data_IF_454928765787
#
_entry.id   IF_454928765787
#
_cell.length_a   1.000
_cell.length_b   1.000
_cell.length_c   1.000
_cell.angle_alpha   90.00
_cell.angle_beta   90.00
_cell.angle_gamma   90.00
#
_symmetry.space_group_name_H-M   'P 1'
#
loop_
_entity.id
_entity.type
_entity.pdbx_description
1 polymer ?
#
# COMPACT_ATOMS: atom_id res chain seq x y z
N UNK A 1 18.82 -38.67 15.61
CA UNK A 1 18.28 -38.42 14.97
C UNK A 1 16.85 -37.80 14.51
N UNK A 2 16.44 -36.82 15.56
CA UNK A 2 15.02 -36.21 15.54
C UNK A 2 14.34 -35.85 13.98
N UNK A 3 13.63 -35.62 13.98
CA UNK A 3 13.18 -34.73 13.12
C UNK A 3 12.81 -33.10 13.43
N UNK A 4 13.17 -32.47 12.12
CA UNK A 4 12.91 -31.35 12.16
C UNK A 4 11.63 -31.06 12.97
N UNK A 5 10.95 -30.75 13.65
CA UNK A 5 9.66 -30.13 13.83
C UNK A 5 9.68 -28.70 13.42
N UNK A 6 8.65 -28.43 12.90
CA UNK A 6 8.65 -27.58 11.84
C UNK A 6 8.27 -26.27 12.86
N UNK A 7 9.31 -25.24 12.68
CA UNK A 7 8.89 -24.52 13.80
C UNK A 7 7.84 -23.66 13.60
N UNK A 8 7.38 -23.10 14.56
CA UNK A 8 5.66 -22.60 14.67
C UNK A 8 5.79 -21.20 14.11
N UNK A 9 4.77 -21.19 13.04
CA UNK A 9 4.85 -20.27 11.98
C UNK A 9 4.32 -18.52 13.08
N UNK A 10 5.59 -17.91 13.28
CA UNK A 10 5.61 -16.58 13.89
C UNK A 10 4.83 -16.40 13.04
N UNK A 11 3.88 -15.56 13.32
CA UNK A 11 2.81 -14.68 13.12
C UNK A 11 3.49 -13.11 13.49
N UNK A 12 4.67 -12.67 12.49
CA UNK A 12 5.08 -11.44 12.36
C UNK A 12 4.23 -10.58 12.80
N UNK A 13 3.86 -9.19 13.49
CA UNK A 13 4.07 -8.58 14.07
C UNK A 13 3.03 -7.28 12.63
N UNK A 14 2.59 -7.94 11.54
CA UNK A 14 1.74 -7.26 10.35
C UNK A 14 0.68 -7.89 10.23
N UNK A 15 -0.18 -8.46 12.14
CA UNK A 15 -1.63 -8.32 11.82
C UNK A 15 -2.37 -7.21 11.39
N UNK A 16 -1.70 -6.19 11.11
CA UNK A 16 -2.32 -4.53 10.66
C UNK A 16 -2.45 -4.96 8.92
N UNK A 17 -3.87 -4.25 8.93
CA UNK A 17 -4.86 -4.34 7.93
C UNK A 17 -3.64 -4.58 6.36
N UNK A 18 -4.28 -6.11 5.55
CA UNK A 18 -3.47 -5.86 4.09
C UNK A 18 -4.66 -6.15 3.39
N UNK A 19 -4.35 -5.27 2.47
CA UNK A 19 -4.93 -4.96 0.66
C UNK A 19 -4.67 -5.95 -0.43
N UNK A 20 -5.15 -6.82 -0.71
CA UNK A 20 -4.92 -7.55 -1.92
C UNK A 20 -5.64 -6.89 -3.12
N UNK A 21 -4.35 -6.77 -3.90
CA UNK A 21 -5.19 -6.08 -5.33
C UNK A 21 -4.38 -7.00 -6.56
N UNK A 22 -5.30 -6.63 -7.61
CA UNK A 22 -4.88 -7.24 -9.14
C UNK A 22 -5.04 -5.76 -10.15
N UNK A 23 -4.63 -5.32 -11.13
CA UNK A 23 -4.42 -4.57 -11.54
C UNK A 23 -3.61 -5.20 -12.97
N UNK A 24 -5.07 -5.60 -13.88
CA UNK A 24 -4.98 -5.97 -15.29
C UNK A 24 -3.85 -5.39 -15.86
N UNK A 25 -2.80 -5.51 -17.41
CA UNK A 25 -2.49 -4.69 -17.85
C UNK A 25 -3.32 -4.29 -18.63
N UNK A 26 -2.88 -2.74 -18.90
CA UNK A 26 -3.16 -1.69 -19.63
C UNK A 26 -2.97 -1.70 -21.07
N UNK A 27 -1.87 -2.30 -21.36
CA UNK A 27 -1.22 -2.64 -22.69
C UNK A 27 -1.86 -3.69 -23.64
N UNK A 28 -2.04 -3.37 -24.98
CA UNK A 28 -2.69 -4.78 -25.83
C UNK A 28 -1.83 -6.63 -25.45
N UNK A 29 -1.08 -6.51 -25.22
CA UNK A 29 -0.18 -7.38 -24.87
C UNK A 29 -0.46 -7.96 -24.03
N UNK A 30 -0.59 -7.22 -23.01
CA UNK A 30 -1.05 -8.07 -21.39
C UNK A 30 0.17 -7.94 -20.96
N UNK A 31 1.08 -7.19 -21.16
CA UNK A 31 2.77 -7.02 -20.17
C UNK A 31 2.64 -6.52 -18.72
N UNK A 32 1.85 -5.57 -18.55
CA UNK A 32 1.77 -4.43 -17.60
C UNK A 32 1.06 -5.05 -16.45
N UNK A 33 0.44 -6.24 -16.41
CA UNK A 33 -0.53 -6.33 -15.28
C UNK A 33 0.34 -6.80 -13.88
N UNK A 34 0.14 -6.55 -13.13
CA UNK A 34 0.48 -6.05 -11.53
C UNK A 34 -0.61 -6.83 -10.61
N UNK A 35 0.15 -7.27 -9.91
CA UNK A 35 -0.34 -8.22 -8.18
C UNK A 35 0.63 -7.67 -7.23
N UNK A 36 -0.69 -7.14 -6.02
CA UNK A 36 -0.10 -7.19 -4.75
C UNK A 36 -0.46 -6.96 -3.48
N UNK A 37 0.37 -6.67 -2.89
CA UNK A 37 -0.81 -6.19 -1.22
C UNK A 37 -0.07 -4.60 -1.11
N UNK A 38 -0.64 -3.98 -0.11
CA UNK A 38 -0.78 -3.18 0.39
C UNK A 38 -0.56 -3.36 2.03
N UNK A 39 0.05 -2.68 2.77
CA UNK A 39 0.17 -3.09 4.18
C UNK A 39 0.20 -2.02 5.19
N UNK A 40 -0.58 -1.92 5.78
CA UNK A 40 -0.51 -1.15 6.45
C UNK A 40 0.04 -1.29 8.06
N UNK A 41 0.82 -1.21 8.33
CA UNK A 41 1.71 -1.45 9.71
C UNK A 41 1.66 -0.02 10.87
N UNK A 42 2.63 -0.34 11.69
CA UNK A 42 2.12 0.84 12.86
C UNK A 42 2.93 1.82 12.57
N UNK A 43 3.85 1.61 12.01
CA UNK A 43 4.84 3.01 11.77
C UNK A 43 4.79 3.32 10.11
N UNK A 44 4.34 2.67 9.22
CA UNK A 44 4.34 3.18 8.02
C UNK A 44 3.20 2.31 6.85
N UNK A 45 3.15 2.59 6.04
CA UNK A 45 2.25 2.07 4.67
C UNK A 45 3.23 0.87 3.75
N UNK A 46 3.32 0.04 3.55
CA UNK A 46 4.14 -0.76 2.99
C UNK A 46 3.07 -0.99 1.36
N UNK A 47 3.89 -1.18 0.31
CA UNK A 47 3.03 -0.91 -1.11
C UNK A 47 4.08 -2.32 -1.63
N UNK A 48 3.93 -3.36 -2.06
CA UNK A 48 4.56 -4.60 -2.18
C UNK A 48 3.43 -5.16 -3.55
N UNK A 49 4.37 -5.40 -4.73
CA UNK A 49 4.30 -5.69 -6.20
C UNK A 49 4.89 -6.17 -6.77
N UNK A 50 4.06 -7.02 -7.85
CA UNK A 50 5.15 -7.50 -8.83
C UNK A 50 4.65 -7.67 -10.14
N UNK A 51 5.28 -7.76 -10.92
CA UNK A 51 4.80 -7.88 -12.71
C UNK A 51 4.55 -9.52 -12.90
N UNK A 52 2.79 -9.58 -13.46
CA UNK A 52 2.80 -10.44 -13.72
C UNK A 52 3.35 -10.95 -15.14
N UNK A 53 4.47 -11.41 -15.08
CA UNK A 53 5.82 -11.83 -16.46
C UNK A 53 5.02 -13.35 -16.86
N UNK A 54 5.37 -13.50 -18.38
CA UNK A 54 4.92 -14.66 -18.98
C UNK A 54 6.03 -15.66 -18.25
N UNK A 55 5.77 -16.84 -18.02
CA UNK A 55 5.74 -18.54 -18.11
C UNK A 55 7.46 -18.81 -17.83
N UNK A 56 8.30 -18.07 -17.44
CA UNK A 56 9.26 -18.56 -17.41
C UNK A 56 10.51 -17.51 -16.31
N UNK A 57 9.92 -16.19 -16.16
CA UNK A 57 10.94 -15.54 -15.27
C UNK A 57 9.94 -15.41 -14.06
N UNK A 58 10.45 -15.41 -12.77
CA UNK A 58 9.81 -14.62 -11.47
C UNK A 58 10.39 -13.51 -11.39
N UNK A 59 9.09 -12.49 -11.70
CA UNK A 59 9.19 -11.24 -11.46
C UNK A 59 9.97 -11.01 -9.83
N UNK A 60 10.18 -9.73 -10.26
CA UNK A 60 10.85 -9.82 -8.54
C UNK A 60 9.84 -9.02 -7.60
N UNK A 61 10.04 -8.82 -6.89
CA UNK A 61 8.88 -8.36 -6.09
C UNK A 61 9.70 -7.22 -5.13
N UNK A 62 9.42 -5.41 -5.84
CA UNK A 62 9.27 -4.59 -5.62
C UNK A 62 8.32 -4.07 -4.02
N UNK A 63 9.08 -3.54 -3.16
CA UNK A 63 8.51 -3.12 -1.51
C UNK A 63 9.15 -1.38 -1.61
N UNK A 64 8.19 -1.09 -1.28
CA UNK A 64 8.15 0.60 -1.24
C UNK A 64 7.63 1.14 0.36
N UNK A 65 8.49 1.64 0.55
CA UNK A 65 7.70 2.13 2.35
C UNK A 65 7.35 3.48 2.40
N UNK A 66 5.95 3.36 2.77
CA UNK A 66 5.61 4.91 2.80
C UNK A 66 5.39 5.49 4.48
N UNK A 67 6.28 6.95 5.26
CA UNK A 67 5.85 6.93 6.26
C UNK A 67 4.22 7.90 6.15
N UNK A 68 3.82 7.54 7.39
CA UNK A 68 2.16 8.17 7.34
C UNK A 68 2.10 9.38 7.05
N UNK A 69 2.99 10.37 6.95
CA UNK A 69 3.39 11.58 6.68
C UNK A 69 3.56 12.17 5.23
N UNK A 70 3.59 11.16 4.55
CA UNK A 70 4.26 11.59 2.98
C UNK A 70 2.84 10.69 2.47
N UNK A 71 2.27 10.14 3.04
CA UNK A 71 0.31 9.87 2.06
C UNK A 71 -0.20 11.12 2.18
N UNK A 72 -0.64 10.62 0.89
CA UNK A 72 -1.90 12.45 0.90
C UNK A 72 -3.28 11.86 1.18
N UNK A 73 -3.58 10.64 0.43
CA UNK A 73 -4.81 9.58 0.92
C UNK A 73 -5.34 8.46 0.43
N UNK A 74 -5.57 7.83 0.81
CA UNK A 74 -5.94 6.13 0.84
C UNK A 74 -7.65 5.43 0.60
N UNK A 75 -8.04 6.18 -0.72
CA UNK A 75 -9.70 6.42 -0.60
C UNK A 75 -10.11 5.19 -1.29
N UNK A 76 -11.50 4.50 -1.05
CA UNK A 76 -12.16 3.32 -1.54
C UNK A 76 -12.92 3.74 -2.34
N UNK A 77 -12.75 3.90 -3.26
CA UNK A 77 -13.95 4.18 -4.88
C UNK A 77 -14.93 2.74 -5.19
N UNK A 78 -16.17 3.06 -5.06
CA UNK A 78 -17.10 2.12 -4.97
C UNK A 78 -17.92 2.27 -6.28
N UNK A 79 -18.19 1.26 -7.44
CA UNK A 79 -19.02 1.40 -8.05
C UNK A 79 -19.92 0.35 -8.03
N UNK A 80 -21.15 0.51 -8.50
CA UNK A 80 -22.17 -0.70 -8.24
C UNK A 80 -21.74 -1.83 -9.04
N UNK A 81 -20.90 -1.98 -10.41
CA UNK A 81 -21.20 -3.06 -11.04
C UNK A 81 -19.61 -3.15 -11.56
N UNK A 82 -18.43 -2.67 -10.82
CA UNK A 82 -17.13 -2.34 -10.99
C UNK A 82 -16.53 -2.62 -9.65
N UNK A 83 -15.15 -3.42 -10.45
CA UNK A 83 -13.92 -3.69 -9.19
C UNK A 83 -14.15 -2.59 -8.04
N UNK A 84 -14.10 -2.70 -6.70
CA UNK A 84 -13.74 -1.73 -6.32
C UNK A 84 -12.07 -1.16 -6.16
N UNK A 85 -11.85 0.34 -6.28
CA UNK A 85 -10.46 0.63 -6.40
C UNK A 85 -10.36 1.45 -4.99
N UNK A 86 -9.01 1.35 -4.43
CA UNK A 86 -8.14 1.70 -3.35
C UNK A 86 -7.39 3.15 -4.36
N UNK A 87 -7.82 3.99 -4.68
CA UNK A 87 -6.76 5.39 -4.70
C UNK A 87 -5.82 5.66 -4.03
N UNK A 88 -4.46 5.43 -4.05
CA UNK A 88 -3.34 5.48 -2.94
C UNK A 88 -2.46 6.74 -3.62
N UNK A 89 -2.54 7.90 -2.88
CA UNK A 89 -1.71 9.19 -3.22
C UNK A 89 -0.37 9.73 -2.64
N UNK A 90 0.33 9.60 -2.78
CA UNK A 90 1.98 10.15 -2.11
C UNK A 90 2.15 11.55 -2.00
N UNK A 91 3.28 12.31 -1.24
CA UNK A 91 3.55 13.58 -1.62
C UNK A 91 5.06 13.47 -2.29
N UNK A 92 5.34 11.67 -2.26
CA UNK A 92 6.84 11.44 -2.50
C UNK A 92 6.93 10.72 -3.78
N UNK A 93 5.99 11.49 -5.46
CA UNK A 93 5.89 10.70 -6.28
C UNK A 93 6.82 9.54 -7.09
N UNK A 94 8.26 10.05 -7.01
CA UNK A 94 9.50 9.15 -6.94
C UNK A 94 9.18 7.57 -6.46
N UNK A 95 8.88 7.40 -5.37
CA UNK A 95 8.36 6.06 -4.65
C UNK A 95 7.59 4.67 -5.77
N UNK A 96 7.06 5.88 -6.62
CA UNK A 96 5.58 4.84 -7.42
C UNK A 96 6.30 4.93 -9.01
N UNK A 97 7.53 5.64 -9.19
CA UNK A 97 7.90 5.75 -10.70
C UNK A 97 8.16 3.78 -10.68
N UNK A 98 8.07 3.11 -10.49
CA UNK A 98 8.53 1.68 -10.93
C UNK A 98 6.99 0.84 -10.91
N UNK A 99 5.87 1.69 -10.28
CA UNK A 99 4.83 0.62 -10.32
C UNK A 99 3.89 1.05 -11.84
N UNK A 100 3.99 0.05 -12.58
CA UNK A 100 3.27 -0.25 -14.20
C UNK A 100 1.88 0.74 -13.78
N UNK A 101 1.43 2.03 -14.56
CA UNK A 101 0.22 2.66 -15.00
C UNK A 101 0.24 3.93 -13.83
N UNK A 102 1.12 3.94 -12.58
CA UNK A 102 0.89 4.76 -12.21
C UNK A 102 0.94 6.47 -12.74
N UNK A 103 -0.03 7.24 -12.09
CA UNK A 103 0.13 8.35 -12.39
C UNK A 103 1.33 9.45 -11.53
N UNK A 104 1.81 10.74 -11.91
CA UNK A 104 2.09 11.44 -10.79
C UNK A 104 1.66 11.62 -9.31
N UNK A 105 2.78 11.01 -8.55
CA UNK A 105 1.95 10.44 -6.79
C UNK A 105 0.89 9.50 -6.84
N UNK A 106 0.49 8.73 -7.06
CA UNK A 106 -0.46 8.31 -7.44
C UNK A 106 -0.93 7.33 -8.23
N UNK A 107 -1.54 5.83 -7.44
CA UNK A 107 -1.84 4.63 -8.30
C UNK A 107 -3.60 4.43 -8.04
N UNK A 108 -3.94 3.76 -8.76
CA UNK A 108 -5.47 3.08 -8.63
C UNK A 108 -5.45 1.51 -8.42
N UNK A 109 -5.58 1.02 -7.43
CA UNK A 109 -5.41 -0.60 -7.21
C UNK A 109 -6.45 -1.38 -6.73
N UNK A 110 -6.81 -1.86 -7.60
CA UNK A 110 -8.20 -2.71 -8.26
C UNK A 110 -8.65 -3.66 -6.83
N UNK A 111 -9.34 -3.90 -5.82
CA UNK A 111 -8.75 -4.25 -5.00
C UNK A 111 -9.53 -6.00 -5.12
N UNK A 112 -9.15 -6.98 -4.31
CA UNK A 112 -9.22 -8.44 -4.70
C UNK A 112 -10.71 -8.34 -3.63
N UNK A 113 -11.91 -9.06 -4.22
CA UNK A 113 -12.93 -9.74 -3.21
C UNK A 113 -13.26 -9.39 -2.14
N UNK A 114 -11.94 -10.63 -1.36
CA UNK A 114 -11.85 -10.86 0.02
C UNK A 114 -10.86 -9.87 0.88
N UNK A 115 -10.45 -8.76 0.06
CA UNK A 115 -9.65 -8.01 0.40
C UNK A 115 -10.34 -6.50 0.70
N UNK A 116 -11.67 -6.33 0.11
CA UNK A 116 -12.39 -4.98 0.23
C UNK A 116 -13.09 -4.86 1.57
N UNK A 117 -13.48 -5.74 2.72
CA UNK A 117 -13.45 -5.32 4.11
C UNK A 117 -11.96 -4.78 4.73
N UNK A 118 -10.99 -5.63 4.24
CA UNK A 118 -9.83 -4.49 4.67
C UNK A 118 -9.31 -3.35 3.93
N UNK A 119 -10.13 -3.25 3.19
CA UNK A 119 -9.67 -1.84 2.44
C UNK A 119 -10.45 -1.00 3.02
N UNK A 120 -11.61 -0.91 3.43
CA UNK A 120 -11.97 0.03 4.23
C UNK A 120 -11.60 0.24 5.84
N UNK A 121 -10.88 -0.54 6.72
CA UNK A 121 -9.98 -0.64 7.83
C UNK A 121 -9.20 0.10 7.41
N UNK A 122 -8.21 -0.26 6.08
CA UNK A 122 -6.90 0.73 5.86
C UNK A 122 -7.20 1.94 5.13
N UNK A 123 -8.31 2.60 4.71
CA UNK A 123 -8.86 3.49 4.38
C UNK A 123 -9.07 4.50 5.90
N UNK A 124 -9.73 4.05 6.87
CA UNK A 124 -9.95 5.05 7.76
C UNK A 124 -8.10 4.95 9.21
N UNK A 125 -7.85 3.66 8.89
CA UNK A 125 -6.26 3.87 9.42
C UNK A 125 -5.42 5.08 8.69
N UNK A 126 -5.45 5.11 7.74
CA UNK A 126 -3.90 5.71 6.86
C UNK A 126 -4.77 7.54 7.51
N UNK A 127 -6.13 8.03 7.56
CA UNK A 127 -6.69 8.98 7.33
C UNK A 127 -6.09 9.01 8.85
N UNK A 128 -6.52 8.70 10.05
CA UNK A 128 -6.31 8.08 11.39
C UNK A 128 -5.03 8.72 11.83
N UNK A 129 -4.20 7.69 10.99
CA UNK A 129 -2.40 8.01 11.10
C UNK A 129 -1.90 9.02 10.47
N UNK A 130 -2.06 9.32 9.47
CA UNK A 130 -1.98 11.17 8.81
C UNK A 130 -2.57 12.50 9.53
N UNK A 131 -3.69 12.64 10.47
CA UNK A 131 -4.07 13.41 11.42
C UNK A 131 -3.11 13.51 12.31
N UNK A 132 -2.76 11.77 13.22
CA UNK A 132 -1.62 12.34 14.23
C UNK A 132 -0.17 12.94 13.70
N UNK A 133 0.28 12.04 12.49
CA UNK A 133 1.85 12.79 12.09
C UNK A 133 1.48 14.30 11.94
N UNK A 134 0.65 14.92 10.99
CA UNK A 134 0.00 16.52 11.00
C UNK A 134 0.35 17.24 12.71
N UNK A 135 -0.10 16.92 13.20
CA UNK A 135 -0.15 17.10 14.75
C UNK A 135 1.00 17.38 15.21
N UNK A 136 1.59 15.88 15.44
CA UNK A 136 2.79 16.12 15.57
C UNK A 136 3.74 16.96 15.20
N UNK A 137 3.63 16.98 13.81
CA UNK A 137 4.30 18.06 12.80
C UNK A 137 4.04 19.44 13.38
N UNK A 138 2.72 20.08 13.79
CA UNK A 138 1.99 21.48 14.15
C UNK A 138 2.92 21.84 15.46
N UNK A 139 2.85 20.71 16.22
CA UNK A 139 3.32 20.99 17.71
C UNK A 139 4.70 21.43 17.45
N UNK A 140 5.26 20.60 16.97
CA UNK A 140 7.28 20.53 16.65
C UNK A 140 7.68 22.06 16.13
N UNK A 141 6.61 22.27 15.45
CA UNK A 141 6.51 23.69 14.61
C UNK A 141 6.23 25.16 15.66
N UNK A 142 5.57 24.68 16.72
CA UNK A 142 4.89 25.84 17.62
C UNK A 142 5.90 25.89 18.97
N UNK A 143 6.07 24.69 18.92
CA UNK A 143 7.37 24.67 20.35
C UNK A 143 8.56 25.53 19.95
N UNK A 144 8.99 25.44 18.15
CA UNK A 144 10.16 26.27 18.28
C UNK A 144 9.73 27.53 18.38
N UNK A 145 8.72 28.08 17.84
CA UNK A 145 8.38 29.80 17.59
C UNK A 145 7.93 30.20 19.17
N UNK A 146 7.93 29.56 20.04
CA UNK A 146 7.87 30.16 21.60
C UNK A 146 9.28 30.20 22.37
N UNK A 147 10.42 29.45 21.78
CA UNK A 147 11.29 29.10 22.50
C UNK A 147 12.36 30.52 21.86
N UNK A 148 11.69 31.62 21.02
CA UNK A 148 13.06 32.63 20.72
C UNK A 148 12.35 34.03 21.19
#
# INVERSE_FOLDING_TARGET
>A
MLPLESAPQILTPFDEFSVSFENPATDAMGHNAVQGKLYCGVDKVQLQFKQKDRAFRKGETTTVDFDYGEVETAELISRWLRPKILVFATRSPEKLDEFPGAKVGRVELRILPESVANAKKVEGLIDFKQSEAFLAETESRIGRNTST
#
